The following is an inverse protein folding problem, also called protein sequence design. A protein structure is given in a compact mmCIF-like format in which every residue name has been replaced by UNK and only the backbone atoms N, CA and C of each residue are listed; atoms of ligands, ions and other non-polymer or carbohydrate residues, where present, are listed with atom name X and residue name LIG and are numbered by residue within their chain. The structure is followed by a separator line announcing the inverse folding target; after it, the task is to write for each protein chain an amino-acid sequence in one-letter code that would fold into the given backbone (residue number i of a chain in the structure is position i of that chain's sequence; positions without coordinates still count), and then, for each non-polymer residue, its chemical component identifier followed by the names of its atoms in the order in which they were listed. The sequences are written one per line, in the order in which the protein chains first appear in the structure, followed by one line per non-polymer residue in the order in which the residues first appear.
data_IF_154939299992
#
_entry.id   IF_154939299992
#
_cell.length_a   1.000
_cell.length_b   1.000
_cell.length_c   1.000
_cell.angle_alpha   90.00
_cell.angle_beta   90.00
_cell.angle_gamma   90.00
#
_symmetry.space_group_name_H-M   'P 1'
#
loop_
_entity.id
_entity.type
_entity.pdbx_description
1 polymer ?
#
# COMPACT_ATOMS: atom_id res chain seq x y z
N UNK A 1 5.98 5.73 -11.94
CA UNK A 1 6.92 4.31 -11.04
C UNK A 1 7.92 3.40 -11.72
N UNK A 2 9.17 3.03 -11.13
CA UNK A 2 10.03 2.16 -11.82
C UNK A 2 9.30 0.87 -12.22
N UNK A 3 10.40 0.91 -13.28
CA UNK A 3 9.78 -0.54 -13.88
C UNK A 3 9.68 -1.57 -12.99
N UNK A 4 9.23 -2.68 -12.91
CA UNK A 4 9.10 -3.93 -11.69
C UNK A 4 10.33 -4.43 -12.09
N UNK A 5 10.90 -5.19 -11.36
CA UNK A 5 11.99 -6.49 -11.29
C UNK A 5 11.18 -7.28 -12.12
N UNK A 6 12.32 -8.21 -12.97
CA UNK A 6 11.90 -9.48 -13.73
C UNK A 6 11.57 -10.63 -12.41
N UNK A 7 10.20 -10.94 -12.15
CA UNK A 7 9.97 -12.37 -11.46
C UNK A 7 9.04 -13.09 -12.29
N UNK A 8 9.15 -14.49 -11.47
CA UNK A 8 8.19 -15.25 -12.45
C UNK A 8 6.48 -15.45 -11.36
N UNK A 9 6.42 -14.74 -10.83
CA UNK A 9 4.99 -14.13 -10.35
C UNK A 9 4.83 -12.63 -10.84
N UNK A 10 3.58 -12.48 -10.87
CA UNK A 10 2.97 -11.31 -11.20
C UNK A 10 3.33 -9.66 -9.67
N UNK A 11 3.88 -8.44 -9.82
CA UNK A 11 3.91 -7.55 -8.80
C UNK A 11 3.27 -6.56 -9.36
N UNK A 12 2.55 -6.01 -7.92
CA UNK A 12 2.08 -4.60 -8.08
C UNK A 12 3.18 -3.51 -7.23
N UNK A 13 2.28 -2.46 -8.14
CA UNK A 13 3.09 -1.25 -7.73
C UNK A 13 2.36 -0.40 -6.45
N UNK A 14 2.98 -1.01 -4.96
CA UNK A 14 2.50 -0.29 -3.70
C UNK A 14 2.95 1.20 -3.66
N UNK A 15 2.11 2.63 -3.56
CA UNK A 15 2.72 3.51 -4.15
C UNK A 15 3.39 3.81 -1.94
N UNK A 16 4.27 4.76 -2.10
CA UNK A 16 5.00 5.21 -0.84
C UNK A 16 3.99 5.75 0.22
N UNK A 17 3.55 5.74 1.30
CA UNK A 17 2.85 6.27 2.21
C UNK A 17 3.64 6.81 3.56
N UNK A 18 3.21 7.22 4.02
CA UNK A 18 3.77 8.33 5.67
C UNK A 18 2.85 7.05 6.62
N UNK A 19 4.22 6.50 7.56
CA UNK A 19 3.17 5.87 8.58
C UNK A 19 3.35 6.75 9.90
N UNK A 20 2.32 6.29 10.73
CA UNK A 20 2.88 6.99 12.14
C UNK A 20 3.54 5.52 13.41
N UNK A 21 4.69 5.69 13.69
CA UNK A 21 5.45 5.11 14.20
C UNK A 21 5.22 5.26 15.64
N UNK A 22 3.79 6.07 16.48
CA UNK A 22 3.74 6.45 17.90
C UNK A 22 4.57 7.46 18.39
N UNK A 23 5.72 8.09 17.85
CA UNK A 23 6.41 9.36 18.16
C UNK A 23 6.38 10.60 17.11
N UNK A 24 6.32 10.00 15.46
CA UNK A 24 5.64 10.63 14.56
C UNK A 24 5.55 9.91 12.64
N UNK A 25 5.68 10.90 12.12
CA UNK A 25 5.65 10.29 10.44
C UNK A 25 6.62 9.63 9.90
N UNK A 26 6.96 8.62 9.62
CA UNK A 26 8.24 7.95 8.82
C UNK A 26 7.49 7.64 7.62
N UNK A 27 8.10 7.98 6.36
CA UNK A 27 8.47 7.38 5.23
C UNK A 27 8.75 6.86 4.63
N UNK A 28 7.87 5.37 3.98
CA UNK A 28 7.66 4.49 3.18
C UNK A 28 7.56 4.57 2.13
N UNK A 29 8.76 4.12 1.29
CA UNK A 29 9.00 4.05 -0.06
C UNK A 29 8.18 3.13 -0.42
N UNK A 30 7.72 3.47 -1.98
CA UNK A 30 6.72 2.66 -2.51
C UNK A 30 7.72 1.53 -3.37
N UNK A 31 7.22 0.47 -2.74
CA UNK A 31 7.37 -0.76 -3.50
C UNK A 31 6.92 -1.74 -4.52
N UNK A 32 7.73 -2.78 -5.11
CA UNK A 32 6.78 -3.43 -5.61
C UNK A 32 6.38 -4.92 -4.90
N UNK A 33 4.92 -5.18 -4.58
CA UNK A 33 4.90 -6.17 -3.84
C UNK A 33 4.23 -7.46 -4.64
N UNK A 34 4.50 -8.90 -4.69
CA UNK A 34 3.81 -9.49 -4.76
C UNK A 34 2.32 -9.91 -4.94
N UNK A 35 1.72 -10.41 -6.15
CA UNK A 35 -0.14 -10.22 -6.27
C UNK A 35 -0.34 -11.58 -5.94
N UNK A 36 0.60 -12.33 -5.16
CA UNK A 36 0.24 -13.36 -4.64
C UNK A 36 -1.33 -13.99 -4.95
N UNK A 37 -1.72 -13.80 -5.87
CA UNK A 37 -3.08 -14.45 -6.91
C UNK A 37 -4.52 -13.76 -6.84
N UNK A 38 -3.73 -12.21 -6.16
CA UNK A 38 -4.99 -11.40 -5.59
C UNK A 38 -5.70 -10.61 -6.66
N UNK A 39 -4.74 -11.10 -8.07
CA UNK A 39 -4.89 -10.06 -9.13
C UNK A 39 -4.77 -8.52 -9.03
N UNK A 40 -5.82 -7.96 -9.53
CA UNK A 40 -5.70 -6.64 -9.45
C UNK A 40 -6.75 -6.00 -8.40
N UNK A 41 -6.55 -6.67 -7.33
CA UNK A 41 -7.20 -6.27 -5.68
C UNK A 41 -6.79 -5.52 -4.99
N UNK A 42 -5.65 -4.97 -5.30
CA UNK A 42 -4.60 -4.08 -4.40
C UNK A 42 -5.22 -2.84 -4.57
N UNK A 43 -6.02 -2.45 -3.35
CA UNK A 43 -6.40 -1.26 -2.50
C UNK A 43 -5.16 -0.31 -2.30
N UNK A 44 -5.01 0.64 -3.08
CA UNK A 44 -3.54 1.84 -2.11
C UNK A 44 -4.10 2.25 -1.24
N UNK A 45 -3.02 2.26 0.03
CA UNK A 45 -3.75 2.92 1.51
C UNK A 45 -4.36 4.37 1.19
N UNK A 46 -5.28 4.99 2.18
CA UNK A 46 -6.24 5.75 1.25
C UNK A 46 -6.53 6.18 3.40
N UNK A 47 -6.95 7.60 3.36
CA UNK A 47 -7.52 8.28 4.55
C UNK A 47 -9.06 7.97 3.92
N UNK A 48 -9.71 7.06 5.10
CA UNK A 48 -11.07 6.85 5.68
C UNK A 48 -11.75 8.08 6.70
N UNK A 49 -12.50 8.51 5.93
CA UNK A 49 -13.54 9.20 7.02
C UNK A 49 -14.32 8.58 7.72
N UNK A 50 -14.23 8.82 9.11
CA UNK A 50 -15.03 8.13 10.65
C UNK A 50 -16.15 8.63 10.92
N UNK A 51 -16.88 8.54 12.44
CA UNK A 51 -16.92 9.53 13.12
C UNK A 51 -16.62 9.75 13.98
N UNK A 52 -15.32 9.73 14.24
CA UNK A 52 -14.11 10.21 15.05
C UNK A 52 -13.12 10.98 14.56
N UNK A 53 -12.98 10.93 12.93
CA UNK A 53 -12.40 11.88 12.10
C UNK A 53 -11.72 10.89 11.05
N UNK A 54 -10.74 11.59 10.65
CA UNK A 54 -9.61 10.54 9.39
C UNK A 54 -9.09 9.72 9.83
N UNK A 55 -9.03 8.46 9.50
CA UNK A 55 -8.01 7.24 9.62
C UNK A 55 -7.25 7.10 8.63
N UNK A 56 -6.46 6.31 8.97
CA UNK A 56 -5.12 5.97 7.99
C UNK A 56 -5.57 4.37 7.36
N UNK A 57 -6.26 4.15 6.33
CA UNK A 57 -6.44 2.85 6.14
C UNK A 57 -4.91 2.15 5.35
N UNK A 58 -3.92 1.35 5.86
CA UNK A 58 -3.18 1.12 5.17
C UNK A 58 -2.79 -0.05 3.82
N UNK A 59 -2.31 -0.04 2.72
CA UNK A 59 -2.68 -0.60 1.60
C UNK A 59 -2.51 -2.02 1.93
N UNK A 60 -3.99 -2.61 1.75
CA UNK A 60 -3.82 -3.96 1.60
C UNK A 60 -4.94 -4.87 0.15
N UNK A 61 -4.82 -5.85 0.41
CA UNK A 61 -4.96 -6.62 -0.83
C UNK A 61 -6.42 -6.57 -0.50
N UNK A 62 -7.51 -6.76 -1.35
CA UNK A 62 -9.01 -6.75 -1.16
C UNK A 62 -9.90 -8.06 -1.76
N UNK A 63 -10.41 -9.25 -0.75
CA UNK A 63 -11.24 -10.60 -1.41
C UNK A 63 -12.11 -10.42 -2.19
#
# INVERSE_FOLDING_TARGET
MPLPPVTAEPLIWQPGFWDWTGSGYSWHHGQYVPAAGHGDKFQPGYWARTPSGWVWQPAHWTS
#
